data_IF_789810950581
#
_entry.id   IF_789810950581
#
_cell.length_a   1.000
_cell.length_b   1.000
_cell.length_c   1.000
_cell.angle_alpha   90.00
_cell.angle_beta   90.00
_cell.angle_gamma   90.00
#
_symmetry.space_group_name_H-M   'P 1'
#
loop_
_entity.id
_entity.type
_entity.pdbx_description
1 polymer ?
#
# COMPACT_ATOMS: atom_id res chain seq x y z
N UNK A 1 27.08 -17.40 -54.79
CA UNK A 1 26.11 -18.14 -53.97
C UNK A 1 26.30 -17.25 -53.08
N UNK A 2 25.13 -16.21 -52.38
CA UNK A 2 24.15 -16.24 -52.15
C UNK A 2 23.04 -17.25 -51.96
N UNK A 3 22.63 -17.37 -50.53
CA UNK A 3 21.81 -17.67 -49.76
C UNK A 3 21.89 -17.53 -48.25
N UNK A 4 20.95 -17.03 -47.56
CA UNK A 4 19.40 -16.65 -47.49
C UNK A 4 19.06 -15.87 -45.72
N UNK A 5 18.70 -15.15 -45.51
CA UNK A 5 17.58 -14.87 -44.31
C UNK A 5 16.82 -15.48 -43.94
N UNK A 6 16.88 -15.84 -42.64
CA UNK A 6 15.64 -15.52 -41.97
C UNK A 6 15.20 -16.90 -40.53
N UNK A 7 14.88 -16.03 -39.56
CA UNK A 7 13.84 -16.48 -38.66
C UNK A 7 15.01 -16.74 -37.49
N UNK A 8 15.15 -16.19 -36.37
CA UNK A 8 14.81 -16.84 -35.13
C UNK A 8 13.49 -16.10 -34.31
N UNK A 9 12.71 -16.72 -33.87
CA UNK A 9 11.48 -16.60 -33.55
C UNK A 9 11.19 -17.19 -32.38
N UNK A 10 12.02 -16.01 -31.38
CA UNK A 10 10.82 -17.33 -29.73
C UNK A 10 11.63 -16.01 -28.89
N UNK A 11 10.79 -14.93 -28.49
CA UNK A 11 9.84 -15.03 -26.88
C UNK A 11 8.93 -13.97 -27.46
N UNK A 12 7.49 -14.50 -27.14
CA UNK A 12 6.16 -12.92 -26.84
C UNK A 12 6.47 -12.71 -25.12
N UNK A 13 6.60 -11.72 -25.24
CA UNK A 13 6.05 -11.09 -23.95
C UNK A 13 5.12 -10.08 -24.01
N UNK A 14 3.74 -10.76 -24.32
CA UNK A 14 2.61 -10.32 -24.15
C UNK A 14 1.61 -10.94 -22.94
N UNK A 15 2.14 -10.97 -22.00
CA UNK A 15 1.22 -11.13 -20.91
C UNK A 15 0.82 -9.58 -19.84
N UNK A 16 2.19 -8.90 -19.57
CA UNK A 16 2.30 -7.72 -18.62
C UNK A 16 1.37 -6.83 -18.44
N UNK A 17 0.43 -6.53 -19.68
CA UNK A 17 -0.08 -5.00 -20.22
C UNK A 17 -1.69 -5.15 -19.43
N UNK A 18 -2.24 -6.81 -19.10
CA UNK A 18 -3.82 -6.45 -18.44
C UNK A 18 -3.88 -5.87 -17.49
N UNK A 19 -2.91 -5.80 -16.58
CA UNK A 19 -3.17 -5.69 -14.88
C UNK A 19 -3.33 -3.77 -14.56
N UNK A 20 -3.27 -2.74 -15.52
CA UNK A 20 -2.90 -1.75 -16.15
C UNK A 20 -3.97 -0.63 -16.63
N UNK A 21 -4.93 -1.38 -16.72
CA UNK A 21 -6.30 -0.33 -17.30
C UNK A 21 -6.76 0.40 -16.63
N UNK A 22 -7.25 0.89 -15.18
CA UNK A 22 -7.88 1.87 -14.87
C UNK A 22 -7.15 2.62 -14.48
N UNK A 23 -5.67 2.42 -14.09
CA UNK A 23 -4.87 3.30 -13.23
C UNK A 23 -4.04 4.30 -14.72
N UNK A 24 -4.15 3.51 -15.78
CA UNK A 24 -3.07 4.21 -16.77
C UNK A 24 -3.70 5.78 -17.27
N UNK A 25 -5.38 5.68 -16.71
CA UNK A 25 -6.10 7.42 -17.25
C UNK A 25 -5.89 8.41 -16.32
N UNK A 26 -5.72 7.48 -15.23
CA UNK A 26 -5.27 8.81 -13.87
C UNK A 26 -3.64 9.50 -14.18
N UNK A 27 -2.92 8.36 -14.30
CA UNK A 27 -1.67 8.42 -14.63
C UNK A 27 -1.04 9.22 -15.42
N UNK A 28 -1.85 8.91 -16.92
CA UNK A 28 -1.62 9.62 -18.09
C UNK A 28 -2.18 11.03 -17.89
N UNK A 29 -3.24 11.48 -17.40
CA UNK A 29 -3.91 12.91 -16.85
C UNK A 29 -3.23 13.71 -16.30
N UNK A 30 -1.94 13.30 -15.16
CA UNK A 30 -0.96 14.15 -14.37
C UNK A 30 -0.20 14.20 -15.25
N UNK A 31 0.61 13.33 -16.20
CA UNK A 31 1.76 13.24 -17.08
C UNK A 31 1.58 14.33 -17.95
N UNK A 32 0.55 15.31 -18.41
CA UNK A 32 0.30 15.75 -20.01
C UNK A 32 -0.05 17.70 -19.53
N UNK A 33 -0.46 17.41 -17.87
CA UNK A 33 -1.13 18.99 -17.23
C UNK A 33 0.38 19.54 -16.81
N UNK A 34 1.30 18.71 -16.10
CA UNK A 34 2.51 19.42 -15.53
C UNK A 34 3.84 19.93 -16.74
N UNK A 35 2.98 18.93 -17.66
CA UNK A 35 3.63 19.47 -19.41
C UNK A 35 3.25 20.73 -20.03
N UNK A 36 1.77 21.37 -19.53
CA UNK A 36 0.66 22.45 -20.18
C UNK A 36 1.37 23.51 -20.07
N UNK A 37 2.34 23.99 -18.74
CA UNK A 37 2.18 25.08 -18.30
C UNK A 37 3.50 25.75 -18.96
N UNK A 38 3.65 26.77 -19.94
CA UNK A 38 4.56 27.59 -20.29
C UNK A 38 6.30 27.27 -20.47
N UNK A 39 6.54 26.96 -21.23
CA UNK A 39 7.72 27.45 -22.32
C UNK A 39 8.01 26.52 -23.63
N UNK A 40 8.81 26.80 -24.86
CA UNK A 40 8.86 26.14 -25.89
C UNK A 40 9.55 25.67 -26.10
N UNK A 41 9.83 24.40 -26.66
CA UNK A 41 10.55 22.76 -27.46
C UNK A 41 11.35 22.58 -25.73
N UNK A 42 11.43 21.44 -25.49
CA UNK A 42 12.15 20.98 -24.30
C UNK A 42 13.69 21.06 -24.77
N UNK A 43 14.08 21.53 -24.03
CA UNK A 43 15.48 21.42 -24.25
C UNK A 43 16.13 20.20 -23.58
N UNK A 44 17.33 19.83 -24.34
CA UNK A 44 17.83 18.65 -24.11
C UNK A 44 18.20 17.96 -22.67
N UNK A 45 18.15 18.74 -21.84
CA UNK A 45 18.32 18.75 -21.02
C UNK A 45 17.72 18.84 -19.91
N UNK A 46 16.13 19.41 -19.99
CA UNK A 46 14.92 18.84 -19.68
C UNK A 46 14.36 17.42 -19.84
N UNK A 47 14.43 16.88 -21.18
CA UNK A 47 13.91 15.44 -21.99
C UNK A 47 15.05 14.85 -21.47
N UNK A 48 16.53 14.83 -20.34
CA UNK A 48 17.20 13.89 -19.71
C UNK A 48 16.93 13.71 -18.65
N UNK A 49 16.49 14.93 -17.93
CA UNK A 49 15.76 15.35 -16.56
C UNK A 49 14.63 14.33 -16.20
N UNK A 50 13.73 14.55 -17.16
CA UNK A 50 12.43 14.20 -17.45
C UNK A 50 12.91 12.23 -17.42
N UNK A 51 13.45 11.57 -18.31
CA UNK A 51 13.99 9.96 -18.21
C UNK A 51 14.80 10.07 -17.06
N UNK A 52 15.14 10.59 -16.63
CA UNK A 52 15.36 10.26 -14.90
C UNK A 52 14.99 9.69 -13.85
N UNK A 53 13.62 11.32 -14.25
CA UNK A 53 12.63 10.81 -13.19
C UNK A 53 11.80 9.57 -13.85
N UNK A 54 11.64 9.60 -14.74
CA UNK A 54 10.61 8.22 -15.30
C UNK A 54 11.51 6.85 -14.55
N UNK A 55 12.59 6.70 -15.22
CA UNK A 55 13.44 6.01 -14.29
C UNK A 55 13.09 5.44 -12.77
N UNK A 56 13.06 6.63 -12.12
CA UNK A 56 13.25 6.60 -10.68
C UNK A 56 11.53 6.23 -10.42
N UNK A 57 10.70 7.03 -10.99
CA UNK A 57 8.94 6.57 -11.01
C UNK A 57 9.36 5.12 -11.41
N UNK A 58 9.74 4.07 -12.45
CA UNK A 58 9.55 2.87 -12.43
C UNK A 58 10.23 2.07 -11.42
N UNK A 59 11.04 2.71 -10.74
CA UNK A 59 11.82 1.73 -9.78
C UNK A 59 11.09 1.40 -8.50
N UNK A 60 10.54 2.80 -7.99
CA UNK A 60 9.53 3.27 -6.81
C UNK A 60 8.32 1.93 -7.13
N UNK A 61 7.44 2.44 -8.25
CA UNK A 61 6.38 1.73 -8.38
C UNK A 61 6.35 0.11 -8.24
N UNK A 62 7.63 -0.33 -9.13
CA UNK A 62 8.50 -2.05 -8.76
C UNK A 62 8.18 -2.25 -7.12
N UNK A 63 8.74 -1.15 -6.58
CA UNK A 63 9.05 -1.72 -5.71
C UNK A 63 7.91 -1.47 -4.42
N UNK A 64 6.98 -0.98 -4.71
CA UNK A 64 5.73 -0.62 -3.96
C UNK A 64 4.08 -1.41 -4.76
N UNK A 65 4.35 -1.38 -5.79
CA UNK A 65 3.15 -2.42 -6.38
C UNK A 65 3.53 -3.47 -7.14
N UNK A 66 4.84 -4.07 -6.18
CA UNK A 66 5.35 -5.73 -6.41
C UNK A 66 3.82 -6.49 -6.52
N UNK A 67 4.49 -8.04 -6.70
CA UNK A 67 3.81 -8.72 -6.37
C UNK A 67 3.07 -8.92 -4.75
N UNK A 68 1.61 -9.23 -4.50
CA UNK A 68 1.25 -9.55 -3.23
C UNK A 68 1.64 -10.55 -2.98
N UNK A 69 2.25 -11.03 -1.77
CA UNK A 69 2.24 -12.46 -0.97
C UNK A 69 0.91 -13.36 -0.74
N UNK A 70 1.44 -14.50 -1.14
CA UNK A 70 0.09 -15.29 -1.21
C UNK A 70 0.06 -15.11 0.48
N UNK A 71 -1.33 -15.44 1.37
CA UNK A 71 -1.20 -16.19 2.53
C UNK A 71 -2.68 -16.68 2.88
N UNK A 72 -2.15 -17.92 3.93
CA UNK A 72 -3.17 -18.95 4.39
C UNK A 72 -4.65 -18.24 4.60
N UNK A 73 -5.65 -18.85 4.23
CA UNK A 73 -6.71 -18.09 4.63
C UNK A 73 -7.23 -17.05 4.39
N UNK A 74 -7.18 -16.17 3.33
CA UNK A 74 -7.20 -14.83 3.27
C UNK A 74 -6.44 -14.47 2.24
N UNK A 75 -6.76 -13.00 2.37
CA UNK A 75 -6.25 -12.06 0.16
C UNK A 75 -5.73 -11.09 1.08
N UNK A 76 -4.91 -10.54 0.30
CA UNK A 76 -4.06 -9.19 0.92
C UNK A 76 -3.70 -8.53 -1.01
N UNK A 77 -4.09 -7.10 -0.50
CA UNK A 77 -3.62 -6.68 -1.72
C UNK A 77 -3.56 -5.24 -0.93
N UNK A 78 -2.14 -4.81 -1.55
CA UNK A 78 -2.03 -2.92 -1.98
C UNK A 78 -1.36 -2.45 -2.62
N UNK A 79 -1.81 -1.19 -2.68
CA UNK A 79 -1.47 -0.09 -4.10
C UNK A 79 -0.70 1.35 -3.30
N UNK A 80 0.27 1.98 -4.33
CA UNK A 80 0.36 3.20 -4.16
C UNK A 80 0.14 4.00 -5.30
N UNK A 81 -0.38 5.47 -5.37
CA UNK A 81 -0.52 5.94 -6.50
C UNK A 81 -0.18 7.17 -6.13
N UNK A 82 0.65 7.54 -6.72
CA UNK A 82 1.54 8.84 -6.48
C UNK A 82 0.79 10.30 -6.55
N UNK A 83 0.71 11.12 -5.89
CA UNK A 83 0.10 12.77 -6.65
C UNK A 83 0.74 13.49 -7.70
N UNK A 84 1.97 13.09 -7.46
CA UNK A 84 3.05 13.60 -8.90
C UNK A 84 3.81 12.15 -9.48
N UNK A 85 4.93 12.62 -10.31
CA UNK A 85 6.13 11.50 -10.77
C UNK A 85 6.42 10.50 -9.74
N UNK A 86 6.61 10.94 -8.60
CA UNK A 86 6.96 10.17 -7.13
C UNK A 86 6.61 10.39 -6.23
N UNK A 87 6.04 9.38 -4.90
CA UNK A 87 5.88 10.23 -4.24
C UNK A 87 6.66 9.80 -3.04
N UNK A 88 5.92 10.04 -1.67
CA UNK A 88 6.57 10.02 0.01
C UNK A 88 5.67 8.85 0.23
N UNK A 89 4.78 8.30 -0.22
CA UNK A 89 3.97 7.27 0.42
C UNK A 89 4.31 5.94 0.05
N UNK A 90 4.41 4.87 1.24
CA UNK A 90 5.18 3.75 1.41
C UNK A 90 3.83 2.87 2.15
N UNK A 91 4.04 1.27 1.51
CA UNK A 91 3.76 0.32 2.24
C UNK A 91 4.70 -1.08 1.45
N UNK A 92 4.27 -2.05 2.24
CA UNK A 92 5.43 -3.61 2.04
C UNK A 92 4.67 -4.17 2.61
N UNK A 93 5.14 -5.54 2.42
CA UNK A 93 4.69 -6.85 2.84
C UNK A 93 5.83 -7.44 3.29
N UNK A 94 6.02 -8.50 4.48
CA UNK A 94 7.10 -9.23 5.12
C UNK A 94 6.74 -10.55 5.64
N UNK A 95 6.92 -11.98 4.87
CA UNK A 95 6.63 -12.69 5.69
C UNK A 95 7.69 -13.25 6.81
N UNK A 96 7.21 -13.26 7.79
CA UNK A 96 8.19 -13.62 8.43
C UNK A 96 8.58 -15.17 8.84
N UNK A 97 9.45 -15.78 9.20
CA UNK A 97 9.71 -17.32 9.88
C UNK A 97 8.71 -17.87 10.32
N UNK A 98 7.98 -17.51 10.85
CA UNK A 98 6.77 -18.23 11.87
C UNK A 98 5.71 -18.15 11.58
N UNK A 99 5.41 -17.83 10.01
CA UNK A 99 4.25 -17.96 9.01
C UNK A 99 3.64 -16.53 9.22
N UNK A 100 3.90 -15.43 10.44
CA UNK A 100 2.69 -14.75 10.22
C UNK A 100 3.11 -13.76 8.93
N UNK A 101 2.20 -12.30 8.72
CA UNK A 101 2.71 -11.43 7.28
C UNK A 101 2.66 -10.23 8.26
N UNK A 102 4.03 -9.62 8.18
CA UNK A 102 4.69 -8.06 8.65
C UNK A 102 3.65 -7.31 7.83
N UNK A 103 3.33 -6.16 7.80
CA UNK A 103 2.49 -5.21 7.25
C UNK A 103 2.74 -4.15 7.25
N UNK A 104 3.38 -2.96 6.62
CA UNK A 104 4.06 -1.61 7.05
C UNK A 104 3.17 -0.86 6.24
N UNK A 105 2.60 0.44 6.32
CA UNK A 105 1.91 1.38 5.56
C UNK A 105 2.52 2.68 6.18
N UNK A 106 2.92 3.88 5.52
CA UNK A 106 3.38 5.23 5.77
C UNK A 106 3.00 6.16 5.10
N UNK A 107 3.44 7.32 5.58
CA UNK A 107 3.83 8.59 4.85
C UNK A 107 4.89 9.62 5.35
N UNK A 108 5.53 10.01 4.30
CA UNK A 108 6.95 10.81 4.79
C UNK A 108 6.19 12.44 4.54
N UNK A 109 6.77 13.14 4.98
CA UNK A 109 6.36 14.82 5.25
C UNK A 109 6.84 15.04 3.80
N UNK A 110 6.29 15.60 3.20
CA UNK A 110 6.39 16.31 2.12
C UNK A 110 5.98 15.85 0.83
N UNK A 111 6.85 16.29 -0.71
CA UNK A 111 6.61 15.77 -1.66
C UNK A 111 7.10 15.81 -2.80
N UNK A 112 6.67 14.71 -3.76
CA UNK A 112 8.32 14.61 -4.84
C UNK A 112 9.40 13.81 -4.58
N UNK A 113 10.52 14.57 -4.98
CA UNK A 113 11.50 13.79 -4.85
C UNK A 113 12.44 13.39 -3.73
N UNK A 114 12.14 14.46 -3.02
CA UNK A 114 12.75 14.33 -1.36
C UNK A 114 11.94 13.60 -0.92
N UNK A 115 10.81 13.68 -0.52
CA UNK A 115 10.07 12.63 0.37
C UNK A 115 10.22 11.25 -0.51
N UNK A 116 10.11 11.01 -2.13
CA UNK A 116 10.51 9.49 -2.41
C UNK A 116 11.81 8.86 -1.91
N UNK A 117 13.23 10.01 -2.15
CA UNK A 117 14.08 9.39 -1.30
C UNK A 117 14.13 8.70 0.05
N UNK A 118 13.48 9.58 1.12
CA UNK A 118 12.68 8.96 2.17
C UNK A 118 12.13 8.20 2.63
N UNK A 119 11.44 8.21 1.16
CA UNK A 119 10.50 6.41 1.37
C UNK A 119 11.13 5.59 1.39
N UNK A 120 12.38 5.66 0.23
CA UNK A 120 13.06 4.34 -0.11
C UNK A 120 13.91 4.24 1.11
N UNK A 121 14.68 5.16 2.54
CA UNK A 121 15.19 5.04 3.43
C UNK A 121 14.29 4.30 4.11
N UNK A 122 12.79 4.64 4.66
CA UNK A 122 12.12 3.79 5.25
C UNK A 122 11.87 2.57 4.81
N UNK A 123 11.93 2.14 3.67
CA UNK A 123 11.52 0.39 2.78
C UNK A 123 13.14 0.23 3.67
N UNK A 124 14.42 0.76 3.35
CA UNK A 124 15.48 -0.02 3.49
C UNK A 124 15.59 -0.25 5.54
N UNK A 125 15.12 0.81 6.45
CA UNK A 125 14.85 0.56 7.65
C UNK A 125 14.04 -0.48 8.31
N UNK A 126 12.49 -0.61 7.59
CA UNK A 126 11.87 -1.39 7.29
C UNK A 126 12.07 -2.84 7.19
N UNK A 127 12.79 -2.53 6.16
CA UNK A 127 13.59 -4.52 5.84
C UNK A 127 14.59 -4.78 7.38
N UNK A 128 15.27 -4.14 7.26
CA UNK A 128 16.15 -4.51 8.01
C UNK A 128 15.59 -5.16 9.48
N UNK A 129 14.48 -3.84 10.12
CA UNK A 129 14.19 -3.87 11.34
C UNK A 129 12.82 -5.51 10.95
N UNK A 130 12.32 -5.64 9.89
CA UNK A 130 10.88 -7.39 9.40
C UNK A 130 11.57 -8.29 10.04
N UNK A 131 12.84 -9.14 10.09
CA UNK A 131 13.48 -10.56 9.86
C UNK A 131 14.05 -10.18 11.32
N UNK A 132 14.41 -8.68 11.97
CA UNK A 132 15.29 -9.14 13.45
C UNK A 132 14.80 -8.66 14.52
N UNK A 133 13.09 -8.01 14.74
CA UNK A 133 12.21 -8.14 15.59
C UNK A 133 11.10 -8.67 15.66
N UNK A 134 10.58 -8.81 17.29
CA UNK A 134 9.17 -9.61 17.48
C UNK A 134 8.14 -9.50 17.00
N UNK A 135 7.77 -7.88 16.54
CA UNK A 135 6.45 -7.41 16.75
C UNK A 135 6.58 -5.94 16.32
N UNK A 136 5.85 -5.51 15.86
CA UNK A 136 5.48 -4.24 15.03
C UNK A 136 5.88 -2.93 16.09
N UNK A 137 5.73 -2.99 17.32
CA UNK A 137 6.19 -2.11 18.06
C UNK A 137 7.53 -2.03 18.39
N UNK A 138 8.44 -3.21 18.10
CA UNK A 138 9.71 -3.64 18.26
C UNK A 138 10.32 -3.11 16.90
N UNK A 139 9.89 -3.46 15.64
CA UNK A 139 10.13 -2.87 14.41
C UNK A 139 10.08 -1.34 14.18
N UNK A 140 8.81 -0.42 14.98
CA UNK A 140 9.02 1.12 14.59
C UNK A 140 10.15 1.26 15.87
N UNK A 141 10.04 0.52 16.82
CA UNK A 141 11.59 1.19 17.65
C UNK A 141 12.84 0.95 16.69
N UNK A 142 12.86 0.42 16.41
CA UNK A 142 13.94 0.06 15.46
C UNK A 142 14.04 1.20 14.26
N UNK A 143 13.45 0.82 13.32
CA UNK A 143 13.52 2.33 12.38
C UNK A 143 13.41 3.45 12.81
N UNK A 144 12.97 3.98 14.00
CA UNK A 144 13.47 5.06 14.50
C UNK A 144 14.32 5.39 15.06
N UNK A 145 15.25 4.22 15.51
CA UNK A 145 16.60 4.60 16.04
C UNK A 145 17.55 4.53 14.73
N UNK A 146 17.02 3.85 13.91
CA UNK A 146 17.90 3.78 12.50
C UNK A 146 17.76 4.76 11.40
N UNK A 147 16.52 5.52 11.90
CA UNK A 147 16.24 6.89 10.69
C UNK A 147 16.36 8.16 11.67
N UNK A 148 16.71 8.10 12.85
CA UNK A 148 16.34 9.22 13.73
C UNK A 148 17.42 10.88 13.49
N UNK A 149 18.90 10.62 13.69
CA UNK A 149 19.69 11.83 13.15
C UNK A 149 19.51 12.00 11.76
N UNK A 150 19.05 11.18 11.18
CA UNK A 150 18.94 11.82 9.27
C UNK A 150 17.53 12.81 9.18
N UNK A 151 16.73 12.06 10.01
CA UNK A 151 15.02 12.61 10.07
C UNK A 151 15.34 13.98 10.38
N UNK A 152 16.23 13.94 11.45
CA UNK A 152 16.13 15.29 11.88
C UNK A 152 16.87 16.17 11.59
N UNK A 153 18.25 15.33 10.95
CA UNK A 153 18.67 16.72 9.96
C UNK A 153 17.84 17.19 9.30
N UNK A 154 17.62 16.56 8.21
CA UNK A 154 16.52 16.96 7.01
C UNK A 154 15.70 17.87 8.05
N UNK A 155 15.03 17.70 8.77
CA UNK A 155 13.90 18.59 9.25
C UNK A 155 12.63 17.73 9.08
N UNK A 156 12.42 16.58 8.48
CA UNK A 156 11.75 15.63 8.28
C UNK A 156 10.83 14.63 9.31
N UNK A 157 10.05 13.73 9.71
CA UNK A 157 9.70 12.48 9.63
C UNK A 157 8.79 11.96 9.18
N UNK A 158 8.42 10.62 9.33
CA UNK A 158 7.77 9.78 8.75
C UNK A 158 6.81 9.21 9.78
N UNK A 159 5.21 9.25 9.26
CA UNK A 159 4.41 8.39 10.10
C UNK A 159 3.68 7.30 9.31
N UNK A 160 4.20 6.12 10.37
CA UNK A 160 4.40 4.64 9.66
C UNK A 160 2.81 3.90 10.83
N UNK A 161 2.17 3.22 10.21
CA UNK A 161 1.70 2.22 10.96
C UNK A 161 2.87 0.40 10.50
N UNK A 162 2.51 -0.36 11.51
CA UNK A 162 3.68 -1.56 11.43
C UNK A 162 2.40 -2.54 12.06
N UNK A 163 2.23 -3.75 11.06
CA UNK A 163 1.12 -4.59 11.57
C UNK A 163 1.59 -6.26 11.87
N UNK A 164 1.30 -7.29 12.26
CA UNK A 164 1.94 -8.61 12.16
C UNK A 164 0.25 -9.08 12.44
N UNK A 165 -0.25 -9.78 11.06
CA UNK A 165 -1.27 -10.88 10.39
C UNK A 165 -0.83 -12.21 11.41
N UNK A 166 -1.07 -12.82 11.93
CA UNK A 166 -1.41 -14.23 12.04
C UNK A 166 -2.70 -14.82 11.90
N UNK A 167 -2.61 -15.66 10.93
CA UNK A 167 -3.57 -16.66 10.75
C UNK A 167 -3.86 -17.49 10.89
N UNK A 168 -3.24 -18.03 11.95
CA UNK A 168 -3.52 -18.88 12.58
C UNK A 168 -4.74 -18.88 13.69
N UNK A 169 -4.09 -17.92 14.59
CA UNK A 169 -4.79 -17.07 15.52
C UNK A 169 -6.13 -16.20 14.98
N UNK A 170 -5.45 -15.84 14.01
CA UNK A 170 -6.79 -14.92 13.62
C UNK A 170 -6.53 -12.91 13.91
N UNK A 171 -5.32 -12.87 14.46
CA UNK A 171 -5.18 -11.83 15.12
C UNK A 171 -4.26 -11.05 14.39
N UNK A 172 -5.09 -9.37 14.44
CA UNK A 172 -3.91 -8.46 13.88
C UNK A 172 -3.10 -7.56 14.98
N UNK A 173 -2.01 -7.54 15.48
CA UNK A 173 -0.88 -7.00 15.81
C UNK A 173 -0.47 -5.73 15.65
N UNK A 174 -0.39 -4.25 15.83
CA UNK A 174 -0.42 -3.21 15.60
C UNK A 174 0.52 -2.54 16.20
N UNK A 175 1.17 -1.46 15.81
CA UNK A 175 1.81 -0.08 16.56
C UNK A 175 1.45 0.97 15.57
N UNK A 176 1.59 2.11 16.09
CA UNK A 176 1.54 2.90 14.95
C UNK A 176 2.67 4.03 15.97
N UNK A 177 3.39 4.72 14.50
CA UNK A 177 4.28 6.07 14.66
C UNK A 177 3.34 6.95 14.20
N UNK A 178 2.28 7.29 15.00
CA UNK A 178 1.56 8.69 14.35
C UNK A 178 0.52 8.14 13.02
N UNK A 179 0.42 7.56 12.92
CA UNK A 179 -0.06 7.07 11.44
C UNK A 179 -1.67 6.63 11.71
N UNK A 180 -2.60 6.75 10.81
CA UNK A 180 -4.03 6.38 10.27
C UNK A 180 -4.20 5.04 11.32
N UNK A 181 -4.97 4.92 12.14
CA UNK A 181 -5.63 3.15 12.15
C UNK A 181 -6.08 2.79 11.38
N UNK A 182 -5.94 1.20 11.01
CA UNK A 182 -7.12 0.68 10.20
C UNK A 182 -8.50 0.65 10.39
N UNK A 183 -9.22 0.61 9.64
CA UNK A 183 -11.00 0.10 9.87
C UNK A 183 -10.82 -1.05 9.30
N UNK A 184 -11.75 -1.36 9.84
CA UNK A 184 -12.22 -2.97 10.13
C UNK A 184 -13.73 -2.64 10.33
N UNK A 185 -13.70 -3.80 8.66
CA UNK A 185 -14.60 -3.79 7.95
C UNK A 185 -15.61 -5.41 9.02
N UNK A 186 -16.95 -5.28 9.68
CA UNK A 186 -16.88 -6.24 10.02
C UNK A 186 -18.63 -6.93 9.06
N UNK A 187 -19.10 -5.88 8.53
CA UNK A 187 -20.37 -6.25 7.86
C UNK A 187 -20.48 -5.04 6.91
N UNK A 188 -21.59 -5.39 5.93
CA UNK A 188 -22.36 -4.41 5.46
C UNK A 188 -22.99 -3.04 6.23
N UNK A 189 -22.90 -3.63 7.69
CA UNK A 189 -23.25 -2.63 8.36
C UNK A 189 -22.37 -2.06 9.85
N UNK A 190 -21.16 -2.25 10.04
CA UNK A 190 -20.58 -1.96 10.81
C UNK A 190 -19.08 -2.11 10.32
N UNK A 191 -18.56 -1.11 10.33
CA UNK A 191 -17.30 -0.40 10.26
C UNK A 191 -16.55 0.44 11.43
N UNK A 192 -15.42 -0.01 11.83
CA UNK A 192 -14.79 1.33 13.13
C UNK A 192 -13.92 1.36 12.70
N UNK A 193 -12.74 1.80 13.18
CA UNK A 193 -11.56 2.15 13.41
C UNK A 193 -10.77 1.20 14.33
N UNK A 194 -9.96 0.67 14.56
CA UNK A 194 -9.04 0.01 15.36
C UNK A 194 -8.52 0.52 16.48
N UNK A 195 -8.91 0.00 17.54
CA UNK A 195 -8.61 0.72 19.22
C UNK A 195 -7.12 1.51 18.92
N UNK A 196 -7.46 2.68 19.50
CA UNK A 196 -6.53 3.57 19.91
C UNK A 196 -5.27 3.30 20.61
N UNK A 197 -4.13 3.49 19.88
CA UNK A 197 -2.53 3.55 20.21
C UNK A 197 -1.81 4.67 20.41
N UNK A 198 -0.86 4.80 21.20
CA UNK A 198 -0.21 5.95 21.09
C UNK A 198 1.09 6.21 20.23
N UNK A 199 1.30 6.88 19.91
CA UNK A 199 3.13 6.52 19.47
C UNK A 199 3.43 8.36 18.15
N UNK A 200 4.06 8.69 18.42
CA UNK A 200 4.95 9.45 18.03
C UNK A 200 5.26 9.42 16.35
N UNK A 201 5.23 10.15 15.30
CA UNK A 201 5.99 9.93 13.96
C UNK A 201 7.43 9.54 14.45
N UNK A 202 7.87 9.28 13.15
CA UNK A 202 9.83 8.32 13.17
C UNK A 202 10.37 9.57 12.99
N UNK A 203 11.37 10.45 14.09
CA UNK A 203 12.27 10.83 13.31
C UNK A 203 11.83 12.39 14.80
N UNK A 204 10.37 12.35 15.23
CA UNK A 204 10.09 13.11 16.20
C UNK A 204 10.85 12.99 17.39
N UNK A 205 11.07 11.69 17.79
CA UNK A 205 11.37 12.18 19.29
C UNK A 205 12.67 10.62 19.52
N UNK A 206 13.78 11.39 20.40
CA UNK A 206 14.67 9.71 20.22
C UNK A 206 14.35 8.67 21.17
N UNK A 207 15.12 7.82 20.78
CA UNK A 207 14.95 6.63 21.79
C UNK A 207 13.40 5.95 22.16
N UNK A 208 12.42 6.38 20.87
CA UNK A 208 10.47 6.37 21.02
C UNK A 208 10.45 4.49 21.51
N UNK A 209 9.82 3.78 22.18
CA UNK A 209 9.36 2.87 22.17
C UNK A 209 7.88 2.78 21.74
N UNK A 210 7.40 1.82 21.22
CA UNK A 210 5.98 2.15 20.87
C UNK A 210 5.22 0.60 21.24
N UNK A 211 3.92 1.10 22.14
CA UNK A 211 3.17 0.41 22.50
C UNK A 211 2.51 -0.91 20.95
N UNK A 212 2.07 -1.98 21.49
CA UNK A 212 1.25 -2.67 20.31
C UNK A 212 -0.60 -2.57 21.30
N UNK A 213 -0.63 -3.11 20.30
CA UNK A 213 -2.37 -3.38 20.17
C UNK A 213 -2.92 -4.18 18.89
N UNK A 214 -3.70 -5.09 19.61
CA UNK A 214 -4.34 -6.30 18.96
C UNK A 214 -5.94 -6.77 18.91
N UNK A 215 -6.25 -6.98 17.53
CA UNK A 215 -7.84 -7.17 17.26
C UNK A 215 -7.86 -8.55 16.94
N UNK A 216 -8.80 -9.23 17.17
CA UNK A 216 -9.34 -10.36 16.53
C UNK A 216 -9.94 -10.11 15.17
N UNK A 217 -9.97 -10.55 13.86
CA UNK A 217 -10.79 -10.22 12.97
C UNK A 217 -10.95 -11.69 12.20
N UNK A 218 -12.84 -11.77 12.25
CA UNK A 218 -13.06 -13.06 12.12
C UNK A 218 -13.32 -13.25 10.86
N UNK A 219 -13.69 -14.43 10.13
CA UNK A 219 -14.26 -14.76 8.89
C UNK A 219 -14.55 -13.82 8.10
N UNK A 220 -14.83 -13.36 7.17
CA UNK A 220 -15.37 -12.57 5.89
C UNK A 220 -14.81 -11.17 5.84
N UNK A 221 -14.39 -11.03 7.60
CA UNK A 221 -14.22 -9.39 7.54
C UNK A 221 -12.87 -9.29 6.64
N UNK A 222 -12.85 -7.96 6.56
CA UNK A 222 -11.56 -6.83 6.21
C UNK A 222 -10.90 -5.65 7.07
N UNK A 223 -9.83 -5.71 6.86
CA UNK A 223 -8.66 -4.84 7.66
C UNK A 223 -8.33 -3.54 6.62
N UNK A 224 -8.58 -2.50 6.20
CA UNK A 224 -7.68 -1.71 5.52
C UNK A 224 -7.19 -0.35 5.86
N UNK A 225 -6.28 -0.60 5.49
CA UNK A 225 -4.92 0.23 6.00
C UNK A 225 -5.14 1.42 4.96
N UNK A 226 -4.67 2.76 5.18
CA UNK A 226 -4.49 3.52 4.61
C UNK A 226 -3.80 5.21 4.35
N UNK A 227 -3.67 5.71 3.48
CA UNK A 227 -2.76 7.26 4.11
C UNK A 227 -3.92 7.96 3.70
N UNK A 228 -3.50 9.55 4.38
CA UNK A 228 -4.84 10.44 4.07
C UNK A 228 -4.85 11.28 3.15
N UNK A 229 -4.23 10.55 1.75
CA UNK A 229 -4.58 10.95 0.50
C UNK A 229 -5.84 10.62 0.15
N UNK A 230 -6.26 9.52 0.92
CA UNK A 230 -7.72 8.93 0.52
C UNK A 230 -8.94 9.94 1.17
N UNK A 231 -8.81 10.22 2.27
CA UNK A 231 -9.81 11.53 2.80
C UNK A 231 -9.88 12.72 2.67
N UNK A 232 -8.30 12.75 2.83
CA UNK A 232 -7.99 14.36 2.13
C UNK A 232 -8.31 14.80 0.77
N UNK A 233 -8.92 13.86 0.00
CA UNK A 233 -8.97 14.09 -1.84
C UNK A 233 -9.97 15.01 -1.61
N UNK A 234 -9.65 16.07 -2.97
CA UNK A 234 -10.71 17.37 -2.66
C UNK A 234 -11.38 16.99 -3.93
N UNK A 235 -13.15 17.59 -4.10
CA UNK A 235 -13.76 17.64 -5.14
C UNK A 235 -14.01 19.39 -5.45
N UNK A 236 -13.78 19.51 -6.80
CA UNK A 236 -14.12 20.72 -7.68
C UNK A 236 -14.39 21.87 -6.45
N UNK A 237 -15.27 22.03 -5.43
CA UNK A 237 -15.91 22.41 -4.73
C UNK A 237 -14.57 22.82 -3.70
N UNK A 238 -13.77 22.19 -3.05
CA UNK A 238 -12.67 21.92 -2.25
C UNK A 238 -13.20 21.33 -1.26
N UNK A 239 -13.93 20.39 -1.40
CA UNK A 239 -14.35 19.71 -0.21
C UNK A 239 -13.70 18.06 -0.28
N UNK A 240 -13.69 17.66 1.16
CA UNK A 240 -12.87 16.42 0.91
C UNK A 240 -13.34 15.29 1.52
N UNK A 241 -12.68 14.17 1.00
CA UNK A 241 -13.76 13.03 0.78
C UNK A 241 -13.89 12.69 1.83
N UNK A 242 -13.33 12.61 3.02
CA UNK A 242 -13.74 12.14 4.47
C UNK A 242 -13.81 10.89 4.81
N UNK A 243 -13.90 10.66 5.89
CA UNK A 243 -13.62 9.22 6.69
C UNK A 243 -15.00 8.37 6.31
N UNK A 244 -16.27 9.41 6.48
CA UNK A 244 -17.53 8.76 6.10
C UNK A 244 -18.30 8.25 4.78
N UNK A 245 -17.27 8.81 3.83
CA UNK A 245 -17.60 8.42 1.93
C UNK A 245 -16.35 6.98 2.37
N UNK A 246 -15.09 6.88 2.94
CA UNK A 246 -14.58 5.98 2.95
C UNK A 246 -15.32 4.67 3.47
N UNK A 247 -15.69 4.99 4.28
CA UNK A 247 -16.62 3.92 5.26
C UNK A 247 -17.65 3.34 4.57
N UNK A 248 -18.80 4.18 4.09
CA UNK A 248 -19.71 4.18 2.89
C UNK A 248 -19.14 3.02 1.65
N UNK A 249 -18.17 3.66 0.85
CA UNK A 249 -17.53 2.61 0.15
C UNK A 249 -17.41 1.40 0.63
N UNK A 250 -16.57 0.78 1.56
CA UNK A 250 -16.26 -0.02 2.31
C UNK A 250 -17.74 -0.92 2.27
N UNK A 251 -18.37 -0.38 3.27
CA UNK A 251 -20.03 -1.46 3.92
C UNK A 251 -20.32 -1.39 2.23
N UNK A 252 -20.57 -0.78 1.05
CA UNK A 252 -21.03 -1.52 0.06
C UNK A 252 -19.85 -2.74 -0.85
N UNK A 253 -19.36 -2.19 -0.58
CA UNK A 253 -18.20 -3.78 -1.32
C UNK A 253 -18.04 -4.57 -0.43
N UNK A 254 -18.54 -4.93 0.72
CA UNK A 254 -17.93 -5.63 2.28
C UNK A 254 -17.49 -7.46 1.08
N UNK A 255 -18.37 -7.44 0.18
CA UNK A 255 -18.60 -9.17 -0.68
C UNK A 255 -17.49 -8.95 -1.78
N UNK A 256 -17.09 -8.21 -2.10
CA UNK A 256 -16.20 -8.17 -3.03
C UNK A 256 -14.84 -8.91 -2.36
N UNK A 257 -14.25 -9.12 -3.50
CA UNK A 257 -12.70 -9.82 -2.92
C UNK A 257 -11.85 -8.15 -3.00
N UNK A 258 -10.39 -8.75 -2.24
CA UNK A 258 -9.39 -7.62 -2.09
C UNK A 258 -9.16 -6.46 -3.20
N UNK A 259 -9.48 -7.22 -4.68
CA UNK A 259 -8.75 -6.47 -5.85
C UNK A 259 -10.11 -5.67 -6.06
N UNK A 260 -11.46 -6.02 -6.17
CA UNK A 260 -12.63 -5.79 -6.62
C UNK A 260 -13.01 -4.76 -5.59
N UNK A 261 -12.51 -4.42 -4.65
CA UNK A 261 -12.56 -3.15 -3.29
C UNK A 261 -12.20 -2.41 -3.70
N UNK A 262 -10.14 -2.90 -4.36
CA UNK A 262 -9.07 -1.51 -4.21
C UNK A 262 -10.26 -1.01 -5.86
N UNK A 263 -10.36 -1.30 -6.98
CA UNK A 263 -11.07 -0.38 -7.82
C UNK A 263 -11.97 0.08 -7.42
N UNK A 264 -13.06 -0.43 -6.52
CA UNK A 264 -14.28 0.14 -6.20
C UNK A 264 -13.70 1.60 -5.57
N UNK A 265 -12.96 1.33 -4.37
CA UNK A 265 -12.47 2.57 -3.82
C UNK A 265 -11.79 3.63 -4.81
N UNK A 266 -10.99 3.38 -5.81
CA UNK A 266 -10.59 3.88 -6.75
C UNK A 266 -11.36 4.55 -7.13
N UNK A 267 -12.34 4.03 -7.91
CA UNK A 267 -13.45 4.62 -8.18
C UNK A 267 -13.83 5.67 -7.81
N UNK A 268 -14.86 5.32 -6.23
CA UNK A 268 -15.35 6.15 -5.73
C UNK A 268 -14.49 7.61 -5.68
N UNK A 269 -13.34 7.34 -5.57
CA UNK A 269 -12.62 9.02 -5.10
C UNK A 269 -12.68 9.31 -6.54
N UNK A 270 -11.89 9.03 -7.97
CA UNK A 270 -12.06 9.37 -8.92
C UNK A 270 -13.43 9.90 -9.93
N UNK A 271 -14.55 9.32 -9.08
CA UNK A 271 -16.32 10.24 -9.51
C UNK A 271 -15.82 11.21 -8.38
N UNK A 272 -16.16 11.06 -7.18
CA UNK A 272 -15.98 12.00 -6.03
C UNK A 272 -15.32 13.42 -6.75
N UNK A 273 -13.76 13.45 -7.02
CA UNK A 273 -12.90 14.07 -7.27
C UNK A 273 -13.10 14.71 -9.04
N UNK A 274 -13.68 14.39 -9.76
CA UNK A 274 -14.18 15.05 -11.00
C UNK A 274 -13.66 15.55 -11.94
N UNK A 275 -11.89 14.78 -11.67
CA UNK A 275 -10.68 15.32 -12.01
C UNK A 275 -10.09 16.46 -11.42
N UNK A 276 -10.16 16.83 -10.38
CA UNK A 276 -9.35 17.77 -9.42
C UNK A 276 -8.15 16.88 -9.76
N UNK A 277 -7.02 17.83 -9.55
CA UNK A 277 -5.28 16.89 -9.73
C UNK A 277 -5.59 16.37 -7.94
N UNK A 278 -4.89 15.26 -7.97
CA UNK A 278 -4.81 14.53 -6.60
C UNK A 278 -3.85 15.29 -5.95
N UNK A 279 -3.97 15.91 -4.37
CA UNK A 279 -3.01 16.92 -4.09
C UNK A 279 -2.09 15.84 -3.07
N UNK A 280 -2.37 14.70 -2.59
CA UNK A 280 -1.18 13.83 -2.24
C UNK A 280 -1.47 12.56 -2.43
N UNK A 281 -0.63 12.12 -2.02
CA UNK A 281 -0.60 10.10 -2.49
C UNK A 281 -1.47 9.56 -1.77
N UNK A 282 -1.82 8.47 -2.51
CA UNK A 282 -2.82 7.72 -1.98
C UNK A 282 -2.58 6.52 -2.04
N UNK A 283 -2.51 5.74 -0.99
CA UNK A 283 -2.00 4.27 -0.30
C UNK A 283 -3.42 4.08 0.26
N UNK A 284 -2.98 2.19 -0.03
CA UNK A 284 -4.15 1.62 0.68
C UNK A 284 -3.99 0.01 0.85
N UNK A 285 -3.82 -0.88 2.07
CA UNK A 285 -3.19 -2.24 2.25
C UNK A 285 -4.61 -2.98 2.39
N UNK A 286 -5.32 -3.76 1.74
CA UNK A 286 -6.64 -4.69 2.03
C UNK A 286 -6.12 -5.89 2.95
N UNK A 287 -6.33 -6.44 3.66
CA UNK A 287 -6.71 -7.81 4.16
C UNK A 287 -7.71 -8.04 4.77
N UNK A 288 -8.22 -9.30 3.73
CA UNK A 288 -9.78 -10.75 4.15
C UNK A 288 -8.88 -11.25 4.54
N UNK A 289 -10.27 -11.89 5.67
CA UNK A 289 -10.25 -13.47 5.80
C UNK A 289 -11.12 -14.01 5.35
N UNK A 290 -10.53 -15.33 4.95
CA UNK A 290 -11.85 -15.97 3.58
C UNK A 290 -12.29 -17.14 5.06
N UNK A 291 -13.45 -17.37 4.78
CA UNK A 291 -13.60 -18.78 5.23
C UNK A 291 -12.56 -20.38 5.39
N UNK A 292 -12.48 -20.85 6.37
CA UNK A 292 -11.38 -22.15 6.28
C UNK A 292 -12.53 -22.95 5.55
N UNK A 293 -12.02 -23.27 4.54
CA UNK A 293 -12.10 -24.27 3.56
C UNK A 293 -12.09 -25.51 4.53
N UNK A 294 -13.02 -26.24 5.28
CA UNK A 294 -12.93 -27.23 5.94
C UNK A 294 -13.12 -28.56 4.89
N UNK A 295 -12.40 -28.84 4.05
CA UNK A 295 -12.16 -29.83 2.98
C UNK A 295 -12.13 -31.22 3.75
N UNK A 296 -13.37 -31.52 4.01
CA UNK A 296 -14.15 -32.67 4.58
C UNK A 296 -13.50 -33.53 3.63
N UNK A 297 -12.72 -34.16 3.05
CA UNK A 297 -12.34 -35.15 2.74
C UNK A 297 -12.55 -36.21 3.50
N UNK A 298 -13.77 -36.62 3.41
CA UNK A 298 -14.03 -38.41 4.67
C UNK A 298 -13.25 -39.28 3.05
N UNK A 299 -12.27 -39.86 3.69
CA UNK A 299 -11.80 -40.97 3.09
C UNK A 299 -11.46 -42.04 4.26
N UNK A 300 -12.01 -42.95 3.86
CA UNK A 300 -12.07 -44.21 4.84
C UNK A 300 -13.43 -44.33 6.05
N UNK A 301 -14.56 -44.71 5.80
CA UNK A 301 -14.92 -45.44 7.04
C UNK A 301 -15.24 -46.48 5.53
N UNK A 302 -14.62 -47.95 5.91
CA UNK A 302 -14.94 -49.22 5.10
C UNK A 302 -16.61 -49.67 5.48
N UNK A 303 -17.10 -50.26 4.40
CA UNK A 303 -18.22 -50.66 4.40
C UNK A 303 -18.13 -52.48 4.65
N UNK A 304 -18.29 -52.34 6.14
CA UNK A 304 -18.14 -53.87 6.26
C UNK A 304 -20.23 -53.95 5.76
N UNK A 305 -19.95 -54.96 4.99
CA UNK A 305 -21.04 -55.51 4.12
C UNK A 305 -20.94 -57.18 5.27
N UNK A 306 -22.18 -57.50 6.17
CA UNK A 306 -22.58 -58.45 6.07
C UNK A 306 -22.33 -60.03 5.60
#
# INVERSE_FOLDING_TARGET
MELTKKSKNYLKPLVYLKLWTPYKKVVNNLFRRELSLNNPEPDNKTKTLEREIKLARNIQMKLLNGNNPKIENGQISGISIPARLIGGDYYDFYLLSNGKLRIVIGDVMGKGIPAAMLMILTRGAFRSAAESTKGPGETLTAMNNAMYEDLRTLGSFVTVLCADWDPCQRTLTYASAGHNLPLVVKSIHEVFEAPKIKGVMLGGLPSTSYEENSIKIEEEELVFFYTDGITEALNQDGEMFRIDRLEETLKKNYGLDVKEMEESITNSIDKFTENVPQKDDITMVLLKVNHDQTNITSYNSPVINP
#
